data_IF_013274547896
#
_entry.id   IF_013274547896
#
_cell.length_a   1.000
_cell.length_b   1.000
_cell.length_c   1.000
_cell.angle_alpha   90.00
_cell.angle_beta   90.00
_cell.angle_gamma   90.00
#
_symmetry.space_group_name_H-M   'P 1'
#
loop_
_entity.id
_entity.type
_entity.pdbx_description
1 polymer ?
#
# COMPACT_ATOMS: atom_id res chain seq x y z
N UNK A 1 12.87 24.42 -13.00
CA UNK A 1 13.68 24.55 -11.20
C UNK A 1 12.76 23.80 -10.77
N UNK A 2 13.39 22.63 -9.39
CA UNK A 2 12.49 21.52 -8.90
C UNK A 2 12.25 21.72 -7.95
N UNK A 3 11.08 21.71 -7.69
CA UNK A 3 9.96 21.94 -6.67
C UNK A 3 10.90 21.72 -5.32
N UNK A 4 10.46 22.50 -3.96
CA UNK A 4 11.59 22.35 -3.10
C UNK A 4 10.27 22.12 -2.13
N UNK A 5 10.55 19.98 -1.86
CA UNK A 5 9.77 19.23 -1.33
C UNK A 5 9.27 19.73 0.18
N UNK A 6 10.70 20.16 1.14
CA UNK A 6 10.60 20.69 2.39
C UNK A 6 10.02 22.02 2.42
N UNK A 7 9.86 23.04 1.44
CA UNK A 7 9.30 23.92 1.31
C UNK A 7 7.80 23.30 1.27
N UNK A 8 7.61 22.90 0.53
CA UNK A 8 5.73 22.47 0.19
C UNK A 8 5.51 21.58 1.41
N UNK A 9 6.38 21.05 2.12
CA UNK A 9 5.87 20.17 3.44
C UNK A 9 5.61 21.19 4.50
N UNK A 10 6.61 22.22 4.74
CA UNK A 10 6.20 23.17 5.41
C UNK A 10 5.18 23.64 5.06
N UNK A 11 4.55 24.20 3.77
CA UNK A 11 3.21 25.01 3.61
C UNK A 11 2.13 24.26 4.15
N UNK A 12 1.77 22.75 3.86
CA UNK A 12 0.82 21.92 4.08
C UNK A 12 0.93 22.10 5.45
N UNK A 13 1.44 21.49 6.33
CA UNK A 13 1.62 21.53 7.62
C UNK A 13 1.65 22.63 8.36
N UNK A 14 1.76 23.99 7.69
CA UNK A 14 1.92 25.27 8.61
C UNK A 14 0.60 25.90 8.86
N UNK A 15 -0.37 25.65 8.24
CA UNK A 15 -1.68 26.15 8.15
C UNK A 15 -2.11 26.98 7.63
N UNK A 16 -1.20 27.39 6.94
CA UNK A 16 -1.65 29.06 5.86
C UNK A 16 -2.07 28.90 4.73
N UNK A 17 -2.40 27.73 3.97
CA UNK A 17 -3.06 27.56 3.14
C UNK A 17 -4.34 26.57 2.99
N UNK A 18 -5.33 27.44 3.35
CA UNK A 18 -6.74 26.40 3.07
C UNK A 18 -6.77 25.50 2.08
N UNK A 19 -6.34 25.61 0.94
CA UNK A 19 -6.94 24.88 -0.04
C UNK A 19 -6.47 23.54 -0.17
N UNK A 20 -5.26 24.05 0.13
CA UNK A 20 -4.29 22.71 0.67
C UNK A 20 -4.42 21.79 1.68
N UNK A 21 -4.98 22.52 2.71
CA UNK A 21 -5.01 21.97 4.15
C UNK A 21 -6.12 20.64 3.65
N UNK A 22 -7.67 21.25 2.92
CA UNK A 22 -8.89 20.95 2.96
C UNK A 22 -8.67 19.84 2.30
N UNK A 23 -7.60 19.62 0.99
CA UNK A 23 -7.15 18.22 -0.03
C UNK A 23 -6.36 17.75 1.36
N UNK A 24 -5.47 17.62 1.68
CA UNK A 24 -4.53 16.87 2.53
C UNK A 24 -5.52 16.21 3.38
N UNK A 25 -6.88 17.38 4.50
CA UNK A 25 -7.30 16.43 5.38
C UNK A 25 -8.61 15.29 4.45
N UNK A 26 -9.02 15.54 2.99
CA UNK A 26 -9.54 14.78 2.08
C UNK A 26 -9.08 13.70 1.59
N UNK A 27 -7.84 13.80 1.27
CA UNK A 27 -7.01 12.72 1.25
C UNK A 27 -6.61 12.33 2.21
N UNK A 28 -6.30 12.03 3.42
CA UNK A 28 -6.05 11.63 4.95
C UNK A 28 -7.00 10.47 5.12
N UNK A 29 -8.74 11.51 5.11
CA UNK A 29 -9.89 10.72 4.98
C UNK A 29 -10.21 9.67 4.22
N UNK A 30 -9.50 9.56 2.57
CA UNK A 30 -10.04 8.77 1.65
C UNK A 30 -8.95 7.51 1.94
N UNK A 31 -8.08 8.09 2.79
CA UNK A 31 -6.77 6.75 3.17
C UNK A 31 -7.11 6.06 4.32
N UNK A 32 -8.40 6.53 5.49
CA UNK A 32 -8.55 6.10 6.56
C UNK A 32 -9.70 5.22 5.66
N UNK A 33 -10.46 5.76 5.14
CA UNK A 33 -11.73 4.49 4.81
C UNK A 33 -10.79 3.54 3.74
N UNK A 34 -9.89 3.59 3.31
CA UNK A 34 -9.35 2.46 2.47
C UNK A 34 -8.22 1.46 3.47
N UNK A 35 -8.17 -0.06 3.08
CA UNK A 35 -7.85 -0.85 3.62
C UNK A 35 -6.40 -0.51 4.07
N UNK A 36 -5.92 0.39 3.58
CA UNK A 36 -4.42 0.84 3.76
C UNK A 36 -4.36 2.08 4.96
N UNK A 37 -5.58 2.23 6.03
CA UNK A 37 -5.50 2.57 7.28
C UNK A 37 -4.84 2.40 8.71
N UNK A 38 -3.66 2.99 8.52
CA UNK A 38 -2.51 3.10 9.59
C UNK A 38 -3.00 4.23 10.93
N UNK A 39 -3.79 4.28 11.12
CA UNK A 39 -4.44 6.03 11.81
C UNK A 39 -4.50 6.88 11.31
N UNK A 40 -5.11 7.61 12.17
CA UNK A 40 -5.66 9.47 11.92
C UNK A 40 -3.71 9.76 11.06
N UNK A 41 -2.85 10.09 12.60
CA UNK A 41 -1.52 10.70 12.00
C UNK A 41 -1.00 10.11 11.41
N UNK A 42 -0.80 8.74 10.48
CA UNK A 42 0.17 8.12 9.45
C UNK A 42 -0.94 8.51 8.29
N UNK A 43 -2.00 8.41 8.36
CA UNK A 43 -2.55 8.90 7.21
C UNK A 43 -2.56 10.01 6.55
N UNK A 44 -2.68 11.23 7.62
CA UNK A 44 -2.23 12.81 7.63
C UNK A 44 -0.84 12.71 7.15
N UNK A 45 0.08 12.16 7.52
CA UNK A 45 1.49 12.08 6.71
C UNK A 45 1.46 11.52 5.38
N UNK A 46 0.85 10.50 5.23
CA UNK A 46 1.32 9.76 4.18
C UNK A 46 0.32 10.81 3.06
N UNK A 47 -1.00 10.94 3.48
CA UNK A 47 -1.54 12.20 2.61
C UNK A 47 -0.83 13.60 2.44
N UNK A 48 0.26 14.01 3.45
CA UNK A 48 1.22 15.07 2.96
C UNK A 48 2.12 15.05 1.64
N UNK A 49 2.99 14.01 1.63
CA UNK A 49 3.65 12.40 1.03
C UNK A 49 3.21 13.10 -0.56
N UNK A 50 1.95 12.24 -0.55
CA UNK A 50 1.58 11.89 -1.42
C UNK A 50 1.00 13.35 -2.72
N UNK A 51 0.69 14.05 -2.24
CA UNK A 51 0.55 15.39 -2.15
C UNK A 51 1.76 16.50 -2.85
N UNK A 52 2.78 16.21 -1.83
CA UNK A 52 4.31 17.16 -2.44
C UNK A 52 4.71 16.05 -3.32
N UNK A 53 4.65 14.57 -3.23
CA UNK A 53 5.36 13.70 -4.57
C UNK A 53 4.47 14.25 -5.73
N UNK A 54 3.05 14.23 -5.81
CA UNK A 54 2.45 14.51 -7.04
C UNK A 54 2.59 16.03 -7.43
N UNK A 55 2.57 17.01 -6.59
CA UNK A 55 2.43 18.28 -6.89
C UNK A 55 4.03 18.57 -7.46
N UNK A 56 5.30 17.88 -7.15
CA UNK A 56 6.76 17.72 -7.51
C UNK A 56 7.07 17.54 -8.97
N UNK A 57 6.23 16.57 -9.46
CA UNK A 57 6.45 15.92 -10.54
C UNK A 57 5.41 16.07 -11.56
N UNK A 58 4.19 16.21 -11.01
CA UNK A 58 3.65 17.02 -12.15
C UNK A 58 3.12 19.04 -12.50
N UNK A 59 4.34 19.78 -11.97
CA UNK A 59 3.71 21.18 -11.76
C UNK A 59 5.62 21.62 -11.80
N UNK A 60 5.76 22.49 -12.71
CA UNK A 60 7.08 23.06 -12.80
C UNK A 60 7.59 24.31 -11.51
N UNK A 61 6.31 24.81 -10.90
CA UNK A 61 6.32 25.37 -9.56
C UNK A 61 5.15 25.23 -8.45
N UNK A 62 5.17 26.20 -7.40
CA UNK A 62 3.71 26.09 -6.74
C UNK A 62 2.80 27.42 -7.01
N UNK A 63 3.31 27.89 -8.00
CA UNK A 63 2.45 29.22 -8.62
C UNK A 63 1.80 28.23 -9.84
N UNK A 64 2.29 27.76 -9.94
CA UNK A 64 1.79 27.13 -11.44
C UNK A 64 0.69 26.04 -10.70
N UNK A 65 0.89 25.67 -9.76
CA UNK A 65 0.10 24.33 -9.53
C UNK A 65 -1.54 24.91 -8.39
N UNK A 66 -1.40 26.58 -7.50
CA UNK A 66 -2.42 26.92 -7.18
C UNK A 66 -3.04 27.84 -8.14
N UNK A 67 -2.65 28.18 -9.59
CA UNK A 67 -2.83 28.20 -10.80
C UNK A 67 -4.08 27.74 -11.37
N UNK A 68 -3.62 25.84 -11.26
CA UNK A 68 -4.60 25.02 -11.74
C UNK A 68 -5.83 24.61 -10.73
N UNK A 69 -5.36 24.62 -9.41
CA UNK A 69 -6.09 24.66 -8.28
C UNK A 69 -7.33 25.76 -8.30
N UNK A 70 -7.02 26.93 -8.74
CA UNK A 70 -7.89 28.21 -8.63
C UNK A 70 -8.55 28.04 -9.71
N UNK A 71 -8.56 27.41 -11.07
CA UNK A 71 -9.63 26.96 -11.89
C UNK A 71 -10.25 26.08 -11.98
N UNK A 72 -10.05 25.23 -11.10
CA UNK A 72 -10.52 23.91 -10.30
C UNK A 72 -11.72 24.57 -9.42
N UNK A 73 -11.06 25.46 -8.70
CA UNK A 73 -11.90 25.96 -7.40
C UNK A 73 -12.85 26.93 -7.47
N UNK A 74 -13.62 26.67 -8.73
CA UNK A 74 -15.06 27.67 -8.92
C UNK A 74 -16.13 26.68 -8.46
N UNK A 75 -16.18 26.22 -7.24
CA UNK A 75 -17.18 25.34 -6.49
C UNK A 75 -16.39 24.51 -5.32
N UNK A 76 -17.18 23.84 -4.29
CA UNK A 76 -17.09 22.51 -3.45
C UNK A 76 -16.50 21.07 -4.46
N UNK A 77 -17.17 21.10 -5.48
CA UNK A 77 -16.88 19.91 -6.40
C UNK A 77 -15.59 19.75 -6.74
N UNK A 78 -15.00 20.64 -7.13
CA UNK A 78 -13.53 20.73 -7.46
C UNK A 78 -12.14 20.30 -6.46
N UNK A 79 -12.44 20.82 -5.27
CA UNK A 79 -11.59 20.30 -3.91
C UNK A 79 -11.61 18.60 -4.05
N UNK A 80 -12.90 18.52 -3.57
CA UNK A 80 -13.18 17.04 -3.71
C UNK A 80 -12.32 16.18 -5.16
N UNK A 81 -12.64 16.63 -6.35
CA UNK A 81 -12.19 15.90 -7.49
C UNK A 81 -10.69 16.13 -7.62
N UNK A 82 -9.81 17.08 -6.96
CA UNK A 82 -8.64 17.21 -6.54
C UNK A 82 -8.36 16.28 -5.48
N UNK A 83 -8.77 16.03 -4.66
CA UNK A 83 -8.23 15.21 -3.48
C UNK A 83 -8.32 13.66 -4.10
N UNK A 84 -9.67 13.54 -4.98
CA UNK A 84 -9.85 12.07 -5.52
C UNK A 84 -8.55 11.85 -7.13
N UNK A 85 -7.90 12.88 -7.92
CA UNK A 85 -6.80 12.43 -8.46
C UNK A 85 -5.52 12.34 -7.28
N UNK A 86 -5.47 12.87 -6.49
CA UNK A 86 -4.44 12.68 -5.74
C UNK A 86 -4.01 11.09 -4.58
N UNK A 87 -5.58 10.81 -4.60
CA UNK A 87 -5.19 9.43 -4.06
C UNK A 87 -5.32 8.61 -5.15
N UNK A 88 -5.87 8.69 -5.95
CA UNK A 88 -5.59 7.47 -6.64
C UNK A 88 -3.99 7.92 -6.97
N UNK A 89 -3.44 8.57 -7.34
CA UNK A 89 -1.87 9.04 -7.23
C UNK A 89 -1.00 8.24 -6.25
N UNK A 90 -1.77 8.92 -5.15
CA UNK A 90 -1.07 8.07 -3.71
C UNK A 90 -1.09 6.46 -4.32
N UNK A 91 -2.27 5.36 -4.76
CA UNK A 91 -2.60 4.15 -4.71
C UNK A 91 -1.69 3.66 -5.92
N UNK A 92 -1.44 4.29 -6.75
CA UNK A 92 -0.76 3.99 -7.87
C UNK A 92 0.70 3.85 -7.46
N UNK A 93 1.37 4.74 -6.80
CA UNK A 93 2.32 5.11 -6.48
C UNK A 93 2.98 4.55 -4.79
N UNK A 94 2.33 4.64 -3.58
CA UNK A 94 2.32 3.88 -2.55
C UNK A 94 3.13 2.54 -2.74
N UNK A 95 4.37 2.45 -1.66
CA UNK A 95 5.11 1.17 -2.25
C UNK A 95 4.62 0.55 -1.10
N UNK A 96 3.61 -0.93 -1.81
CA UNK A 96 3.52 -2.45 -0.37
C UNK A 96 5.04 -2.47 -0.19
N UNK A 97 5.21 -1.86 1.16
CA UNK A 97 6.38 -2.29 1.99
C UNK A 97 5.58 -3.76 2.91
N UNK A 98 6.71 -4.47 3.61
CA UNK A 98 6.79 -5.67 4.47
C UNK A 98 5.70 -5.35 5.57
N UNK A 99 5.56 -4.03 6.14
CA UNK A 99 4.92 -3.97 7.25
C UNK A 99 3.41 -3.47 7.25
N UNK A 100 3.18 -2.74 5.56
CA UNK A 100 1.84 -2.47 5.18
C UNK A 100 1.40 -3.64 5.01
N UNK A 101 1.59 -5.12 4.31
CA UNK A 101 0.93 -5.95 3.94
C UNK A 101 0.72 -7.02 5.15
N UNK A 102 1.80 -7.08 5.92
CA UNK A 102 1.68 -7.82 6.87
C UNK A 102 0.50 -7.06 8.32
N UNK A 103 0.61 -5.81 8.27
CA UNK A 103 -1.04 -5.36 8.54
C UNK A 103 -1.94 -5.79 8.06
N UNK A 104 -2.38 -5.78 6.86
CA UNK A 104 -3.44 -5.67 6.07
C UNK A 104 -3.56 -7.33 6.54
N UNK A 105 -2.72 -7.89 6.44
CA UNK A 105 -2.75 -9.72 6.83
C UNK A 105 -3.51 -9.92 8.32
N UNK A 106 -2.72 -8.92 8.77
CA UNK A 106 -2.85 -9.31 10.43
C UNK A 106 -4.18 -8.29 11.57
N UNK A 107 -4.60 -7.65 10.32
CA UNK A 107 -6.06 -6.93 10.85
C UNK A 107 -7.30 -7.38 10.02
N UNK A 108 -6.98 -8.44 9.07
CA UNK A 108 -7.60 -8.55 8.19
C UNK A 108 -8.32 -8.11 7.18
N UNK A 109 -7.82 -6.40 6.60
CA UNK A 109 -8.58 -5.45 5.50
C UNK A 109 -8.49 -5.83 4.37
N UNK A 110 -7.70 -6.71 3.85
CA UNK A 110 -7.34 -7.46 2.78
C UNK A 110 -7.90 -8.91 3.02
N UNK A 111 -8.97 -9.25 2.77
CA UNK A 111 -9.63 -10.76 2.56
C UNK A 111 -8.87 -11.87 2.09
N UNK A 112 -8.39 -11.37 0.46
CA UNK A 112 -7.32 -11.93 -0.53
C UNK A 112 -6.28 -12.14 0.28
N UNK A 113 -5.63 -11.55 1.08
CA UNK A 113 -4.44 -11.49 1.73
C UNK A 113 -4.49 -12.58 3.12
N UNK A 114 -5.10 -12.48 3.59
CA UNK A 114 -5.80 -13.28 4.70
C UNK A 114 -5.60 -14.68 4.25
N UNK A 115 -7.05 -14.56 3.66
CA UNK A 115 -6.86 -16.11 2.78
C UNK A 115 -5.85 -16.71 1.83
N UNK A 116 -4.87 -16.15 1.64
CA UNK A 116 -3.98 -17.13 0.70
C UNK A 116 -3.41 -16.86 2.04
N UNK A 117 -2.47 -16.75 3.12
CA UNK A 117 -2.46 -16.48 4.69
C UNK A 117 -2.69 -17.15 5.12
N UNK A 118 -3.86 -17.81 4.99
CA UNK A 118 -4.53 -19.12 5.83
C UNK A 118 -4.20 -20.45 4.81
N UNK A 119 -4.02 -20.21 3.62
CA UNK A 119 -3.84 -21.45 3.20
C UNK A 119 -2.16 -21.98 3.28
N UNK A 120 -1.85 -20.80 3.15
CA UNK A 120 0.07 -20.98 3.44
C UNK A 120 -0.07 -22.04 4.73
N UNK A 121 -0.62 -21.29 5.55
CA UNK A 121 -0.48 -21.74 7.13
C UNK A 121 -0.78 -22.88 7.09
N UNK A 122 -1.78 -24.00 6.09
CA UNK A 122 -2.24 -24.83 6.26
C UNK A 122 -1.26 -25.68 5.87
N UNK A 123 -0.48 -25.06 4.55
CA UNK A 123 0.56 -26.18 3.82
C UNK A 123 1.64 -26.11 4.91
N UNK A 124 1.93 -25.26 5.55
CA UNK A 124 2.67 -25.48 6.73
C UNK A 124 2.60 -26.67 7.54
N UNK A 125 1.38 -26.27 8.23
CA UNK A 125 0.88 -27.60 8.74
C UNK A 125 1.17 -28.99 8.60
N UNK A 126 0.55 -29.50 7.04
CA UNK A 126 0.85 -30.32 6.20
C UNK A 126 2.12 -30.66 5.90
N UNK A 127 3.32 -30.34 6.32
CA UNK A 127 4.93 -30.43 5.95
C UNK A 127 5.38 -30.65 7.44
N UNK A 128 6.83 -31.07 6.99
CA UNK A 128 7.37 -31.37 8.40
C UNK A 128 8.00 -30.03 8.92
N UNK A 129 7.67 -29.24 8.43
CA UNK A 129 7.83 -28.00 9.56
C UNK A 129 6.26 -27.13 10.14
N UNK A 130 5.71 -28.45 10.50
CA UNK A 130 4.81 -27.97 11.45
C UNK A 130 5.59 -27.73 12.81
N UNK A 131 4.69 -26.39 13.72
CA UNK A 131 5.51 -26.13 14.61
C UNK A 131 3.95 -25.50 15.54
N UNK A 132 2.68 -26.02 14.96
CA UNK A 132 1.81 -26.13 15.69
C UNK A 132 0.78 -24.36 15.12
N UNK A 133 -0.26 -24.28 15.20
CA UNK A 133 -1.55 -23.02 14.18
C UNK A 133 -0.70 -22.10 14.32
N UNK A 134 -0.37 -21.47 15.95
CA UNK A 134 -0.18 -20.24 15.79
C UNK A 134 1.19 -20.29 15.14
N UNK A 135 1.89 -20.44 15.72
CA UNK A 135 3.39 -20.50 14.84
C UNK A 135 3.41 -20.71 13.27
N UNK A 136 3.12 -21.39 13.20
CA UNK A 136 2.37 -21.58 11.32
C UNK A 136 2.22 -20.40 10.53
N UNK A 137 0.70 -19.59 11.77
CA UNK A 137 0.09 -18.93 10.73
C UNK A 137 1.60 -17.88 11.21
N UNK A 138 2.22 -17.62 11.99
CA UNK A 138 2.95 -16.23 12.11
C UNK A 138 3.76 -16.31 11.15
N UNK A 139 4.32 -17.85 10.36
CA UNK A 139 5.13 -17.97 9.61
C UNK A 139 4.95 -17.55 8.37
N UNK A 140 3.62 -18.21 8.10
CA UNK A 140 2.67 -17.73 6.75
C UNK A 140 2.74 -16.30 6.66
N UNK A 141 2.30 -15.42 7.59
CA UNK A 141 1.95 -14.28 7.26
C UNK A 141 3.77 -13.88 7.41
N UNK A 142 4.55 -13.70 7.88
CA UNK A 142 5.82 -13.59 7.51
C UNK A 142 6.10 -13.70 5.91
N UNK A 143 5.82 -14.84 5.65
CA UNK A 143 6.34 -15.09 4.33
C UNK A 143 5.26 -14.67 2.97
N UNK A 144 4.20 -14.64 3.23
CA UNK A 144 3.41 -13.89 2.42
C UNK A 144 3.75 -12.01 2.12
N UNK A 145 4.03 -11.66 3.21
CA UNK A 145 4.20 -9.90 3.47
C UNK A 145 5.67 -10.15 3.01
N UNK A 146 7.04 -10.84 2.80
CA UNK A 146 7.94 -10.76 2.13
C UNK A 146 8.07 -10.95 0.91
N UNK A 147 7.22 -12.03 0.46
CA UNK A 147 6.77 -12.12 -0.96
C UNK A 147 6.26 -11.05 -1.39
N UNK A 148 5.42 -10.62 -1.38
CA UNK A 148 4.35 -9.60 -1.77
C UNK A 148 5.10 -8.38 -1.94
N UNK A 149 5.41 -7.86 -0.68
CA UNK A 149 6.13 -6.74 -0.57
C UNK A 149 7.92 -6.81 -1.98
N UNK A 150 7.84 -7.84 -1.62
CA UNK A 150 9.22 -7.87 -3.04
C UNK A 150 8.62 -8.12 -4.85
N UNK A 151 7.77 -8.46 -4.78
CA UNK A 151 7.35 -9.07 -5.75
C UNK A 151 5.73 -7.94 -6.25
N UNK A 152 5.30 -7.11 -5.67
CA UNK A 152 4.48 -6.34 -5.69
C UNK A 152 4.85 -4.73 -5.49
N UNK A 153 4.53 -3.27 -6.70
CA UNK A 153 4.80 -2.36 -6.08
C UNK A 153 3.81 -1.82 -5.89
N UNK A 154 2.62 -1.91 -5.28
CA UNK A 154 1.82 -1.45 -4.99
C UNK A 154 0.10 -2.71 -5.26
N UNK A 155 -0.66 -2.20 -4.07
CA UNK A 155 -2.12 -2.83 -4.18
C UNK A 155 -2.92 -3.34 -5.39
N UNK A 156 -2.79 -2.35 -6.05
CA UNK A 156 -3.61 -2.69 -7.76
C UNK A 156 -2.60 -3.72 -8.69
N UNK A 157 -1.72 -3.55 -8.52
CA UNK A 157 -0.75 -4.41 -8.82
C UNK A 157 -0.29 -5.73 -8.83
N UNK A 158 -0.69 -6.00 -7.52
CA UNK A 158 -1.01 -7.43 -6.46
C UNK A 158 -2.12 -8.10 -7.20
N UNK A 159 -3.35 -7.54 -6.79
CA UNK A 159 -4.64 -7.19 -7.57
C UNK A 159 -4.89 -7.66 -9.00
N UNK A 160 -3.89 -7.38 -9.63
CA UNK A 160 -4.28 -7.44 -11.23
C UNK A 160 -3.03 -8.58 -11.04
N UNK A 161 -2.55 -8.51 -10.71
CA UNK A 161 -1.80 -10.14 -10.90
C UNK A 161 -2.43 -11.34 -10.81
N UNK A 162 -2.80 -10.87 -9.36
CA UNK A 162 -4.39 -11.67 -8.71
C UNK A 162 -5.40 -12.43 -10.11
N UNK A 163 -5.60 -10.97 -10.71
CA UNK A 163 -7.01 -11.52 -11.81
C UNK A 163 -6.32 -12.03 -13.26
N UNK A 164 -4.65 -12.14 -13.14
CA UNK A 164 -4.57 -12.72 -14.21
C UNK A 164 -4.10 -14.26 -13.78
N UNK A 165 -4.04 -14.73 -12.71
CA UNK A 165 -4.29 -16.39 -12.39
C UNK A 165 -5.91 -17.33 -12.27
N UNK A 166 -6.67 -16.07 -12.88
CA UNK A 166 -7.94 -16.80 -12.69
C UNK A 166 -9.02 -16.21 -11.95
N UNK A 167 -10.34 -16.88 -11.72
CA UNK A 167 -11.25 -16.35 -10.83
C UNK A 167 -11.41 -17.38 -9.48
N UNK A 168 -12.24 -16.72 -8.29
CA UNK A 168 -12.47 -17.35 -7.19
C UNK A 168 -11.35 -17.81 -6.22
N UNK A 169 -11.85 -19.18 -5.71
CA UNK A 169 -11.14 -19.46 -4.70
C UNK A 169 -9.83 -20.19 -5.57
N UNK A 170 -9.56 -21.21 -6.52
CA UNK A 170 -8.32 -20.83 -7.43
C UNK A 170 -7.52 -20.48 -7.88
N UNK A 171 -7.85 -19.16 -7.82
CA UNK A 171 -6.93 -18.01 -7.97
C UNK A 171 -6.02 -17.81 -6.38
N UNK A 172 -6.78 -17.79 -5.36
CA UNK A 172 -5.89 -17.97 -4.36
C UNK A 172 -5.15 -18.82 -3.66
N UNK A 173 -5.56 -20.14 -3.93
CA UNK A 173 -5.06 -21.47 -3.81
C UNK A 173 -3.86 -21.17 -4.36
N UNK A 174 -3.78 -21.18 -6.08
CA UNK A 174 -2.53 -21.35 -6.74
C UNK A 174 -1.53 -19.66 -6.31
N UNK A 175 -2.07 -18.97 -6.09
CA UNK A 175 -1.09 -17.82 -5.47
C UNK A 175 -0.60 -18.42 -4.41
N UNK A 176 -1.41 -18.84 -2.96
CA UNK A 176 -0.49 -18.98 -1.96
C UNK A 176 0.16 -20.60 -2.37
N UNK A 177 -0.01 -21.24 -3.15
CA UNK A 177 1.29 -22.37 -3.81
C UNK A 177 2.52 -21.95 -4.52
N UNK A 178 2.55 -20.61 -5.15
CA UNK A 178 3.51 -19.85 -5.41
C UNK A 178 4.55 -19.03 -4.04
N UNK A 179 4.02 -18.87 -3.20
CA UNK A 179 4.15 -18.43 -1.55
C UNK A 179 5.26 -19.36 -1.19
N UNK A 180 4.37 -20.42 -1.28
CA UNK A 180 4.94 -21.83 -0.40
C UNK A 180 6.02 -22.23 -0.93
N UNK A 181 6.09 -22.04 -2.30
CA UNK A 181 7.03 -23.11 -3.03
C UNK A 181 8.58 -21.56 -2.74
N UNK A 182 8.26 -20.53 -2.97
CA UNK A 182 9.01 -19.20 -2.72
C UNK A 182 10.00 -19.66 -1.63
N UNK A 183 9.40 -19.77 -0.50
CA UNK A 183 9.88 -20.32 0.81
C UNK A 183 10.57 -21.09 1.07
N UNK A 184 10.20 -22.45 0.32
CA UNK A 184 10.32 -23.76 0.85
C UNK A 184 11.99 -23.31 -0.01
N UNK A 185 11.96 -22.97 -1.29
CA UNK A 185 13.31 -22.85 -1.73
C UNK A 185 14.26 -22.26 -1.39
N UNK A 186 13.59 -20.94 -0.64
CA UNK A 186 14.71 -20.14 0.51
C UNK A 186 15.09 -20.77 1.34
N UNK A 187 14.61 -21.31 2.49
CA UNK A 187 14.90 -22.05 3.15
C UNK A 187 15.77 -23.16 2.97
N UNK A 188 15.59 -23.84 2.06
CA UNK A 188 16.66 -24.85 1.40
C UNK A 188 17.88 -24.31 1.46
N UNK A 189 17.80 -23.57 0.37
CA UNK A 189 19.04 -22.51 -0.09
C UNK A 189 19.64 -22.51 0.72
N UNK A 190 19.48 -21.58 2.56
CA UNK A 190 20.28 -21.28 3.08
C UNK A 190 20.30 -21.73 4.51
N UNK A 191 19.73 -23.38 4.40
CA UNK A 191 20.26 -24.26 4.80
C UNK A 191 21.95 -25.14 4.62
N UNK A 192 21.92 -25.13 2.98
CA UNK A 192 22.82 -25.78 2.38
C UNK A 192 24.00 -24.37 2.28
N UNK A 193 23.74 -23.59 2.53
CA UNK A 193 24.86 -22.51 2.74
C UNK A 193 25.60 -22.13 4.26
N UNK A 194 25.18 -22.91 5.18
CA UNK A 194 25.02 -23.08 6.40
C UNK A 194 26.14 -24.29 7.03
N UNK A 195 26.31 -25.06 5.96
CA UNK A 195 27.09 -26.57 5.94
C UNK A 195 28.50 -26.22 5.65
#
# INVERSE_FOLDING_TARGET
>A
MTIDKQLLKNALSGKKDVALKKITELVAYKIYESQENLGEKANYIAAIDAIVQYISENFPDIPSFRERLSHLSKGILSVHQFADIIYEYYRENHFLDFEVVKNLISTAKDTDLKKITDIVAFKIYQSSEDKGPELNFLSAETFVAHYVSENFKNIPAFKEYLATLGKGAATLETFAQIVYYYYYRNENEQSCANE
#
